data_IF_740328848338
#
_entry.id   IF_740328848338
#
_cell.length_a   1.000
_cell.length_b   1.000
_cell.length_c   1.000
_cell.angle_alpha   90.00
_cell.angle_beta   90.00
_cell.angle_gamma   90.00
#
_symmetry.space_group_name_H-M   'P 1'
#
loop_
_entity.id
_entity.type
_entity.pdbx_description
1 polymer ?
#
# COMPACT_ATOMS: atom_id res chain seq x y z
N UNK A 1 16.76 -1.62 -10.63
CA UNK A 1 15.40 -2.05 -10.87
C UNK A 1 14.54 -3.13 -9.94
N UNK A 2 14.50 -4.27 -10.09
CA UNK A 2 14.12 -5.47 -9.69
C UNK A 2 14.61 -4.99 -8.22
N UNK A 3 15.99 -5.23 -7.28
CA UNK A 3 16.14 -4.61 -5.54
C UNK A 3 15.33 -3.38 -5.50
N UNK A 4 15.39 -2.55 -6.22
CA UNK A 4 14.67 -1.78 -5.88
C UNK A 4 13.30 -1.72 -5.69
N UNK A 5 12.45 -2.27 -6.23
CA UNK A 5 10.87 -2.89 -6.07
C UNK A 5 10.71 -3.09 -4.98
N UNK A 6 12.18 -4.47 -4.41
CA UNK A 6 11.71 -5.65 -3.63
C UNK A 6 11.79 -4.35 -2.18
N UNK A 7 12.52 -3.30 -2.05
CA UNK A 7 13.09 -2.87 -0.82
C UNK A 7 11.88 -1.63 -1.04
N UNK A 8 11.14 -1.55 -1.75
CA UNK A 8 10.08 -0.59 -1.78
C UNK A 8 9.03 -1.29 -1.22
N UNK A 9 8.62 -2.12 -2.03
CA UNK A 9 7.56 -3.26 -1.11
C UNK A 9 7.64 -3.54 0.17
N UNK A 10 8.89 -3.53 1.07
CA UNK A 10 9.36 -3.82 2.06
C UNK A 10 8.89 -2.80 2.99
N UNK A 11 9.47 -1.45 2.24
CA UNK A 11 8.90 0.10 3.38
C UNK A 11 7.67 0.35 3.45
N UNK A 12 6.92 -0.18 1.90
CA UNK A 12 5.40 0.04 2.54
C UNK A 12 4.36 -0.77 3.08
N UNK A 13 5.26 -2.50 3.45
CA UNK A 13 4.38 -3.46 4.10
C UNK A 13 4.92 -2.77 5.69
N UNK A 14 5.59 -2.54 5.94
CA UNK A 14 6.61 -2.00 7.33
C UNK A 14 5.80 -0.68 7.82
N UNK A 15 5.71 0.14 7.00
CA UNK A 15 4.62 1.27 7.35
C UNK A 15 3.63 1.21 7.13
N UNK A 16 2.61 0.15 6.44
CA UNK A 16 1.41 -0.75 7.07
C UNK A 16 0.94 -0.73 8.29
N UNK A 17 2.01 -1.51 8.57
CA UNK A 17 2.24 -2.24 9.98
C UNK A 17 2.32 -1.46 11.15
N UNK A 18 3.13 -0.45 11.02
CA UNK A 18 3.14 0.95 11.66
C UNK A 18 1.73 1.39 11.48
N UNK A 19 1.59 1.85 10.84
CA UNK A 19 -0.15 2.87 10.34
C UNK A 19 -1.07 2.20 11.25
N UNK A 20 -0.92 0.88 11.01
CA UNK A 20 -1.90 -0.31 11.95
C UNK A 20 -2.38 -0.44 13.20
N UNK A 21 -0.91 -0.47 13.50
CA UNK A 21 -0.71 -0.59 15.44
C UNK A 21 -0.78 0.68 16.03
N UNK A 22 -0.45 1.89 15.12
CA UNK A 22 -0.47 3.46 15.55
C UNK A 22 -1.94 3.33 15.98
N UNK A 23 -2.79 3.53 15.02
CA UNK A 23 -4.18 3.19 14.86
C UNK A 23 -4.85 2.72 16.18
N UNK A 24 -5.53 1.00 15.70
CA UNK A 24 -5.11 0.17 16.94
C UNK A 24 -4.72 0.21 18.50
N UNK A 25 -3.55 1.09 18.51
CA UNK A 25 -2.99 1.86 20.13
C UNK A 25 -4.24 3.22 20.22
N UNK A 26 -4.19 3.75 19.40
CA UNK A 26 -4.89 5.16 19.68
C UNK A 26 -5.96 5.35 19.15
N UNK A 27 -6.90 4.17 19.04
CA UNK A 27 -8.35 4.40 18.76
C UNK A 27 -9.62 5.32 19.05
N UNK A 28 -9.08 5.49 20.29
CA UNK A 28 -10.17 6.75 21.64
C UNK A 28 -10.78 7.86 20.55
N UNK A 29 -9.14 8.05 19.48
CA UNK A 29 -9.43 9.37 18.40
C UNK A 29 -10.24 9.22 17.10
N UNK A 30 -11.22 9.36 16.77
CA UNK A 30 -12.43 9.39 15.80
C UNK A 30 -11.37 10.26 15.14
N UNK A 31 -10.70 11.46 15.06
CA UNK A 31 -10.28 12.53 14.67
C UNK A 31 -9.22 12.25 13.46
N UNK A 32 -8.26 11.11 13.43
CA UNK A 32 -7.92 11.03 12.19
C UNK A 32 -7.97 10.42 11.12
N UNK A 33 -8.76 10.63 10.35
CA UNK A 33 -9.40 10.02 9.04
C UNK A 33 -8.22 10.69 8.45
N UNK A 34 -7.50 11.58 7.93
CA UNK A 34 -6.05 11.60 7.67
C UNK A 34 -5.29 10.10 7.51
N UNK A 35 -4.97 10.07 9.06
CA UNK A 35 -4.08 8.66 8.78
C UNK A 35 -4.95 7.50 8.35
N UNK A 36 -6.19 7.64 8.69
CA UNK A 36 -6.91 6.01 8.09
C UNK A 36 -6.70 6.10 6.30
N UNK A 37 -6.74 7.68 5.90
CA UNK A 37 -6.42 7.18 4.26
C UNK A 37 -5.27 6.99 4.44
N UNK A 38 -4.38 7.28 4.84
CA UNK A 38 -2.69 7.21 5.04
C UNK A 38 -2.50 5.60 5.01
N UNK A 39 -2.88 5.31 5.93
CA UNK A 39 -2.80 3.53 6.14
C UNK A 39 -3.77 2.85 4.89
N UNK A 40 -4.52 3.30 4.31
CA UNK A 40 -5.23 2.81 2.43
C UNK A 40 -3.95 3.06 1.13
N UNK A 41 -3.42 4.23 1.79
CA UNK A 41 -2.20 4.56 0.69
C UNK A 41 -1.10 3.79 0.65
N UNK A 42 -0.14 3.30 2.14
CA UNK A 42 0.40 2.35 2.11
C UNK A 42 0.05 0.78 1.79
N UNK A 43 -0.95 0.68 2.56
CA UNK A 43 -1.45 -1.29 1.66
C UNK A 43 -1.41 -0.88 0.16
N UNK A 44 -1.92 -0.02 -0.51
CA UNK A 44 -1.89 -0.07 -1.76
C UNK A 44 -0.40 0.03 -2.39
N UNK A 45 0.67 0.74 -1.71
CA UNK A 45 1.76 0.58 -2.52
C UNK A 45 2.53 -0.38 -2.42
N UNK A 46 2.35 -1.05 -1.03
CA UNK A 46 2.66 -2.53 -0.60
C UNK A 46 2.36 -3.23 -1.74
N UNK A 47 1.19 -3.41 -1.99
CA UNK A 47 0.53 -4.16 -3.23
C UNK A 47 1.20 -4.05 -4.29
N UNK A 48 0.79 -2.93 -5.17
CA UNK A 48 2.02 -2.22 -6.38
C UNK A 48 3.02 -2.96 -6.28
N UNK A 49 4.19 -2.56 -5.68
CA UNK A 49 5.26 -2.61 -5.15
C UNK A 49 5.81 -4.49 -4.69
N UNK A 50 5.06 -4.78 -4.25
CA UNK A 50 5.38 -6.19 -4.08
C UNK A 50 4.90 -6.78 -5.73
N UNK A 51 3.82 -6.66 -5.78
CA UNK A 51 3.24 -7.31 -7.46
C UNK A 51 4.00 -6.94 -8.60
N UNK A 52 4.41 -5.93 -8.52
CA UNK A 52 5.63 -5.19 -9.71
C UNK A 52 7.21 -6.03 -9.31
N UNK A 53 7.66 -6.12 -8.07
CA UNK A 53 8.65 -7.53 -7.86
C UNK A 53 8.80 -8.46 -8.48
N UNK A 54 7.05 -9.30 -8.19
CA UNK A 54 6.88 -10.31 -8.51
C UNK A 54 6.87 -11.01 -10.40
N UNK A 55 6.32 -9.91 -10.69
CA UNK A 55 5.64 -9.74 -12.25
C UNK A 55 7.47 -9.31 -12.93
N UNK A 56 8.58 -8.29 -12.29
CA UNK A 56 9.57 -8.15 -13.50
C UNK A 56 10.60 -9.59 -13.03
N UNK A 57 10.48 -10.16 -11.95
CA UNK A 57 11.26 -11.27 -11.10
C UNK A 57 10.89 -12.51 -12.22
N UNK A 58 9.44 -12.99 -12.14
CA UNK A 58 8.99 -14.29 -12.70
C UNK A 58 8.27 -14.27 -14.23
N UNK A 59 8.39 -12.64 -14.33
CA UNK A 59 6.76 -12.41 -15.45
C UNK A 59 5.53 -13.39 -15.06
N UNK A 60 5.19 -13.51 -13.50
CA UNK A 60 4.12 -13.73 -13.12
C UNK A 60 2.73 -13.27 -13.71
N UNK A 61 1.81 -13.20 -14.70
CA UNK A 61 0.75 -12.34 -14.38
C UNK A 61 -0.54 -12.13 -13.55
N UNK A 62 -0.05 -12.61 -12.44
CA UNK A 62 -0.55 -12.67 -11.16
C UNK A 62 -0.09 -11.64 -9.92
N UNK A 63 1.40 -11.23 -10.37
CA UNK A 63 1.99 -9.93 -10.58
C UNK A 63 1.36 -8.56 -11.09
N UNK A 64 1.19 -9.21 -12.40
CA UNK A 64 0.40 -7.77 -13.19
C UNK A 64 -1.33 -7.55 -12.78
N UNK A 65 -1.70 -8.36 -12.47
CA UNK A 65 -2.95 -8.07 -12.16
C UNK A 65 -3.01 -7.37 -10.58
N UNK A 66 -2.18 -7.85 -9.87
CA UNK A 66 -2.03 -7.33 -8.72
C UNK A 66 -1.16 -6.03 -8.44
N UNK A 67 -0.83 -5.39 -9.41
CA UNK A 67 0.19 -4.35 -9.76
C UNK A 67 -1.57 -3.04 -10.10
N UNK A 68 -1.94 -4.09 -10.93
CA UNK A 68 -3.39 -3.21 -11.64
C UNK A 68 -4.20 -3.11 -11.02
N UNK A 69 -5.10 -3.66 -9.71
CA UNK A 69 -5.90 -3.44 -9.03
C UNK A 69 -5.15 -2.98 -7.51
N UNK A 70 -3.74 -2.86 -7.48
CA UNK A 70 -3.11 -1.97 -6.49
C UNK A 70 -3.44 0.03 -6.87
N UNK A 71 -3.32 -0.08 -8.25
CA UNK A 71 -3.22 1.51 -8.76
C UNK A 71 -4.89 1.66 -8.66
N UNK A 72 -5.55 0.90 -8.98
CA UNK A 72 -7.39 1.13 -9.64
C UNK A 72 -7.95 1.20 -7.61
N UNK A 73 -7.52 0.71 -7.10
CA UNK A 73 -8.27 1.34 -5.46
C UNK A 73 -6.79 2.36 -4.67
N UNK A 74 -5.91 2.64 -4.91
CA UNK A 74 -5.12 3.76 -4.61
C UNK A 74 -5.73 5.12 -5.02
N UNK A 75 -6.12 4.91 -6.95
CA UNK A 75 -6.62 6.27 -7.43
C UNK A 75 -8.27 6.42 -6.82
N UNK A 76 -9.17 5.27 -6.81
CA UNK A 76 -10.46 5.38 -5.57
C UNK A 76 -9.88 6.16 -4.52
N UNK A 77 -9.06 5.77 -3.77
CA UNK A 77 -8.52 6.74 -2.34
C UNK A 77 -8.23 7.38 -2.21
N UNK A 78 -7.38 8.41 -3.64
CA UNK A 78 -6.99 9.50 -3.30
C UNK A 78 -8.04 10.34 -4.06
N UNK A 79 -9.21 10.25 -4.58
CA UNK A 79 -10.21 10.66 -5.17
C UNK A 79 -11.29 11.05 -4.14
N UNK A 80 -11.97 9.71 -3.10
CA UNK A 80 -13.00 9.66 -2.37
C UNK A 80 -12.78 10.23 -0.98
N UNK A 81 -11.45 10.04 -0.14
CA UNK A 81 -11.48 10.39 0.99
C UNK A 81 -10.29 11.11 0.60
N UNK A 82 -10.31 12.19 2.06
CA UNK A 82 -9.67 13.62 2.25
C UNK A 82 -8.73 13.30 2.84
N UNK A 83 -7.48 13.54 2.60
CA UNK A 83 -6.05 13.71 3.24
C UNK A 83 -6.09 14.96 4.47
#
# INVERSE_FOLDING_TARGET
MKYLLRILGILFSLATIALALYLLINDNNRADQAMRTWSMVTMCGAVIFNGAHFYTRRKDNRGLISVIVGIIILLVVVIKFPF
#
